data_IF_459092620986
#
_entry.id   IF_459092620986
#
_cell.length_a   1.000
_cell.length_b   1.000
_cell.length_c   1.000
_cell.angle_alpha   90.00
_cell.angle_beta   90.00
_cell.angle_gamma   90.00
#
_symmetry.space_group_name_H-M   'P 1'
#
loop_
_entity.id
_entity.type
_entity.pdbx_description
1 polymer ?
#
# COMPACT_ATOMS: atom_id res chain seq x y z
N UNK A 1 -21.03 56.61 14.87
CA UNK A 1 -19.63 55.67 14.06
C UNK A 1 -19.88 54.23 15.49
N UNK A 2 -19.92 53.09 14.83
CA UNK A 2 -20.23 51.99 15.79
C UNK A 2 -18.76 51.24 15.17
N UNK A 3 -17.58 51.08 16.08
CA UNK A 3 -16.53 50.21 16.26
C UNK A 3 -17.01 48.99 16.46
N UNK A 4 -16.41 48.12 15.71
CA UNK A 4 -16.30 46.57 15.72
C UNK A 4 -15.30 45.80 16.56
N UNK A 5 -16.15 45.41 17.80
CA UNK A 5 -15.10 44.48 18.77
C UNK A 5 -14.60 43.13 18.30
N UNK A 6 -13.72 43.03 17.91
CA UNK A 6 -13.14 41.94 17.40
C UNK A 6 -13.01 40.95 18.76
N UNK A 7 -13.92 39.85 18.51
CA UNK A 7 -13.72 38.83 19.29
C UNK A 7 -12.73 37.92 19.49
N UNK A 8 -11.96 38.00 19.90
CA UNK A 8 -10.63 37.04 20.45
C UNK A 8 -11.31 36.02 20.52
N UNK A 9 -11.78 34.86 19.51
CA UNK A 9 -11.85 33.42 20.14
C UNK A 9 -10.50 32.76 21.08
N UNK A 10 -10.44 32.96 22.41
CA UNK A 10 -9.50 32.20 23.33
C UNK A 10 -9.47 30.45 22.77
N UNK A 11 -7.84 29.91 22.54
CA UNK A 11 -8.08 28.32 22.24
C UNK A 11 -9.11 27.82 23.31
N UNK A 12 -9.44 26.64 23.39
CA UNK A 12 -10.10 25.93 24.73
C UNK A 12 -8.90 25.47 25.47
N UNK A 13 -9.36 26.00 26.87
CA UNK A 13 -8.65 25.46 27.80
C UNK A 13 -8.08 24.10 28.23
N UNK A 14 -6.82 23.89 28.56
CA UNK A 14 -6.43 22.10 29.00
C UNK A 14 -7.23 21.09 29.71
N UNK A 15 -8.77 21.81 30.14
CA UNK A 15 -9.70 20.93 31.00
C UNK A 15 -10.41 20.78 29.69
N UNK A 16 -10.65 21.19 28.38
CA UNK A 16 -11.70 21.25 27.44
C UNK A 16 -11.17 19.70 26.42
N UNK A 17 -9.62 20.13 26.48
CA UNK A 17 -9.15 18.67 26.06
C UNK A 17 -9.02 17.51 26.74
N UNK A 18 -8.82 17.53 28.01
CA UNK A 18 -8.69 16.72 29.15
C UNK A 18 -9.84 15.57 28.32
N UNK A 19 -10.74 16.10 28.07
CA UNK A 19 -12.56 15.50 28.53
C UNK A 19 -12.10 14.55 27.33
N UNK A 20 -11.98 14.58 26.06
CA UNK A 20 -11.57 13.76 25.33
C UNK A 20 -11.36 11.86 25.28
N UNK A 21 -10.57 12.02 26.64
CA UNK A 21 -9.21 10.64 26.64
C UNK A 21 -10.28 10.29 27.55
N UNK A 22 -11.54 9.81 27.70
CA UNK A 22 -11.78 8.65 28.06
C UNK A 22 -12.33 7.89 27.63
N UNK A 23 -12.09 6.19 27.47
CA UNK A 23 -12.13 5.71 26.48
C UNK A 23 -13.85 5.26 26.45
N UNK A 24 -14.46 5.80 25.30
CA UNK A 24 -15.93 6.12 25.51
C UNK A 24 -16.87 4.12 25.31
N UNK A 25 -16.87 3.25 25.86
CA UNK A 25 -17.10 2.35 25.61
C UNK A 25 -18.92 1.73 25.26
N UNK A 26 -19.35 3.16 25.26
CA UNK A 26 -20.89 3.54 24.88
C UNK A 26 -21.52 4.10 24.07
N UNK A 27 -22.22 4.10 23.35
CA UNK A 27 -23.36 4.64 22.42
C UNK A 27 -24.09 6.19 23.15
N UNK A 28 -23.59 7.30 23.27
CA UNK A 28 -24.26 8.07 24.04
C UNK A 28 -25.63 8.78 22.43
N UNK A 29 -26.76 8.61 22.25
CA UNK A 29 -27.55 8.76 21.68
C UNK A 29 -28.25 10.53 21.47
N UNK A 30 -27.39 11.12 22.46
CA UNK A 30 -27.80 12.52 22.78
C UNK A 30 -26.59 13.54 22.47
N UNK A 31 -25.54 12.62 22.15
CA UNK A 31 -24.15 13.22 21.50
C UNK A 31 -24.35 13.97 20.37
N UNK A 32 -23.60 14.94 19.85
CA UNK A 32 -24.05 15.37 18.45
C UNK A 32 -23.03 14.53 17.77
N UNK A 33 -22.20 13.76 17.95
CA UNK A 33 -21.39 12.69 17.03
C UNK A 33 -22.06 11.66 16.66
N UNK A 34 -22.12 11.19 15.46
CA UNK A 34 -22.99 10.34 14.71
C UNK A 34 -23.21 9.31 15.04
N UNK A 35 -23.91 8.34 15.63
CA UNK A 35 -23.60 7.02 16.19
C UNK A 35 -22.99 5.84 15.32
N UNK A 36 -22.44 5.76 14.04
CA UNK A 36 -21.51 5.11 13.35
C UNK A 36 -20.33 5.48 13.17
N UNK A 37 -19.93 6.71 13.56
CA UNK A 37 -18.70 7.65 13.87
C UNK A 37 -18.38 7.30 15.60
N UNK A 38 -19.44 6.90 16.62
CA UNK A 38 -18.68 6.76 17.96
C UNK A 38 -18.45 5.34 18.22
N UNK A 39 -19.36 4.24 17.40
CA UNK A 39 -18.95 2.83 17.47
C UNK A 39 -17.60 2.53 16.46
N UNK A 40 -17.30 3.55 15.53
CA UNK A 40 -15.79 3.17 14.66
C UNK A 40 -14.46 3.42 15.95
N UNK A 41 -15.16 4.53 16.78
CA UNK A 41 -13.82 4.80 17.74
C UNK A 41 -13.96 3.88 18.80
N UNK A 42 -14.85 3.30 18.93
CA UNK A 42 -14.74 2.07 19.92
C UNK A 42 -14.08 0.89 19.50
N UNK A 43 -14.18 0.95 18.33
CA UNK A 43 -13.78 -0.65 17.46
C UNK A 43 -12.40 -0.16 17.52
N UNK A 44 -11.91 1.59 17.09
CA UNK A 44 -10.59 1.65 17.12
C UNK A 44 -9.96 1.05 18.10
N UNK A 45 -10.37 1.57 19.53
CA UNK A 45 -9.53 1.16 20.48
C UNK A 45 -9.76 0.00 20.81
N UNK A 46 -11.02 -0.62 20.27
CA UNK A 46 -10.93 -2.27 20.97
C UNK A 46 -9.64 -2.86 19.98
N UNK A 47 -9.24 -2.54 18.64
CA UNK A 47 -8.47 -2.79 17.88
C UNK A 47 -6.92 -2.76 17.89
N UNK A 48 -6.53 -1.86 18.58
CA UNK A 48 -5.64 -0.93 19.95
C UNK A 48 -4.82 -1.80 20.59
N UNK A 49 -6.23 -2.16 21.63
CA UNK A 49 -5.73 -2.33 22.99
C UNK A 49 -5.90 -4.29 22.85
N UNK A 50 -6.89 -4.96 22.29
CA UNK A 50 -7.63 -5.64 22.52
C UNK A 50 -7.27 -6.91 21.69
N UNK A 51 -7.40 -6.43 20.51
CA UNK A 51 -7.77 -7.34 19.26
C UNK A 51 -5.93 -7.67 18.47
N UNK A 52 -5.63 -8.92 18.46
CA UNK A 52 -4.48 -8.91 18.16
C UNK A 52 -4.53 -9.05 16.29
N UNK A 53 -3.67 -8.78 15.30
CA UNK A 53 -3.88 -9.00 14.03
C UNK A 53 -4.41 -10.38 13.64
N UNK A 54 -5.50 -10.43 12.38
CA UNK A 54 -6.12 -11.12 12.02
C UNK A 54 -7.16 -11.53 12.89
N UNK A 55 -7.03 -10.99 13.95
CA UNK A 55 -8.75 -11.35 14.87
C UNK A 55 -9.99 -11.46 13.93
N UNK A 56 -10.77 -11.84 14.14
CA UNK A 56 -12.07 -11.87 13.57
C UNK A 56 -12.45 -10.45 14.60
N UNK A 57 -13.15 -9.49 14.57
CA UNK A 57 -14.12 -8.39 14.59
C UNK A 57 -15.58 -8.84 14.87
N UNK A 58 -16.13 -8.71 15.97
CA UNK A 58 -17.95 -8.93 15.90
C UNK A 58 -18.44 -8.44 15.01
N UNK A 59 -19.89 -9.38 14.42
CA UNK A 59 -20.18 -9.24 13.64
C UNK A 59 -21.13 -7.81 13.18
N UNK A 60 -21.32 -7.54 12.38
CA UNK A 60 -22.63 -6.51 12.28
C UNK A 60 -23.68 -6.82 13.31
N UNK A 61 -24.52 -8.18 13.20
CA UNK A 61 -25.30 -8.40 14.10
C UNK A 61 -25.10 -7.94 15.28
N UNK A 62 -23.88 -8.73 15.79
CA UNK A 62 -23.67 -8.66 17.36
C UNK A 62 -22.85 -7.14 18.00
N UNK A 63 -22.39 -6.52 16.78
CA UNK A 63 -22.63 -4.78 17.39
C UNK A 63 -23.76 -4.16 17.25
N UNK A 64 -24.66 -4.76 16.28
CA UNK A 64 -25.97 -3.90 16.46
C UNK A 64 -26.69 -4.33 17.74
N UNK A 65 -26.87 -5.51 17.86
CA UNK A 65 -27.52 -6.04 18.97
C UNK A 65 -26.48 -5.26 20.15
N UNK A 66 -25.31 -5.44 20.42
CA UNK A 66 -24.56 -5.12 22.02
C UNK A 66 -24.96 -3.47 21.83
N UNK A 67 -24.54 -2.97 21.18
CA UNK A 67 -25.10 -1.03 21.12
C UNK A 67 -26.48 -0.60 20.83
N UNK A 68 -27.44 -1.40 20.84
CA UNK A 68 -28.66 -1.18 20.17
C UNK A 68 -28.59 -0.36 18.92
N UNK A 69 -27.95 -0.70 18.30
CA UNK A 69 -27.56 0.26 16.77
C UNK A 69 -28.82 -0.70 15.82
N UNK A 70 -28.82 0.22 14.59
CA UNK A 70 -29.33 -0.70 13.58
C UNK A 70 -28.64 -1.36 12.87
N UNK A 71 -28.37 -2.24 12.38
CA UNK A 71 -27.68 -3.12 11.40
C UNK A 71 -27.12 -2.36 10.46
N UNK A 72 -27.28 -1.22 9.61
CA UNK A 72 -26.29 -0.20 8.38
C UNK A 72 -25.69 0.78 9.21
N UNK A 73 -26.43 0.91 10.80
CA UNK A 73 -25.21 1.90 11.36
C UNK A 73 -23.78 1.36 11.69
N UNK A 74 -23.92 0.04 11.83
CA UNK A 74 -22.75 -1.01 12.32
C UNK A 74 -22.33 -1.15 10.94
N UNK A 75 -22.51 -1.58 10.18
CA UNK A 75 -22.19 -1.72 8.90
C UNK A 75 -21.25 -0.71 8.54
N UNK A 76 -22.03 0.94 8.50
CA UNK A 76 -21.02 1.95 8.09
C UNK A 76 -19.70 1.91 8.71
N UNK A 77 -20.22 1.72 9.91
CA UNK A 77 -19.00 2.00 11.02
C UNK A 77 -17.74 0.94 10.81
N UNK A 78 -18.11 -0.34 10.39
CA UNK A 78 -17.09 -0.87 9.80
C UNK A 78 -16.61 -1.00 8.47
N UNK A 79 -17.64 -0.57 7.72
CA UNK A 79 -17.28 0.22 6.20
C UNK A 79 -16.29 1.41 6.27
N UNK A 80 -16.05 2.62 7.16
CA UNK A 80 -15.34 3.18 7.46
C UNK A 80 -13.64 2.73 7.43
N UNK A 81 -13.52 1.56 8.81
CA UNK A 81 -12.39 1.44 9.56
C UNK A 81 -11.89 0.20 8.30
N UNK A 82 -12.89 -0.31 7.19
CA UNK A 82 -11.98 -1.22 6.26
C UNK A 82 -11.59 -0.10 5.15
N UNK A 83 -11.91 1.29 5.03
CA UNK A 83 -11.80 2.08 4.08
C UNK A 83 -10.31 2.81 4.27
N UNK A 84 -10.48 2.96 5.78
CA UNK A 84 -8.81 3.32 6.46
C UNK A 84 -7.55 2.23 6.18
N UNK A 85 -8.39 1.17 5.92
CA UNK A 85 -7.22 -0.27 6.48
C UNK A 85 -6.99 -0.39 7.50
N UNK A 86 -8.08 -0.22 8.57
CA UNK A 86 -7.91 -0.59 9.94
C UNK A 86 -8.61 -2.04 10.09
N UNK A 87 -9.58 -2.49 9.26
CA UNK A 87 -10.02 -3.58 9.02
C UNK A 87 -10.11 -4.39 7.78
N UNK A 88 -10.36 -5.84 7.08
CA UNK A 88 -10.44 -6.22 6.23
C UNK A 88 -11.74 -7.06 5.70
N UNK A 89 -12.26 -6.91 5.02
CA UNK A 89 -13.30 -8.35 4.72
C UNK A 89 -12.74 -9.72 4.09
N UNK A 90 -13.43 -10.88 4.42
CA UNK A 90 -12.89 -11.96 4.03
C UNK A 90 -14.51 -12.15 3.85
N UNK A 91 -15.01 -12.87 2.44
CA UNK A 91 -16.03 -13.42 1.76
C UNK A 91 -16.27 -14.61 2.44
N UNK A 92 -17.81 -14.43 3.05
CA UNK A 92 -18.25 -15.71 3.46
C UNK A 92 -17.52 -15.69 5.01
N UNK A 93 -16.80 -15.37 5.47
CA UNK A 93 -15.59 -15.45 6.73
C UNK A 93 -15.71 -14.52 7.63
N UNK A 94 -16.04 -12.87 6.99
CA UNK A 94 -16.48 -12.15 8.40
C UNK A 94 -15.20 -11.13 7.93
N UNK A 95 -15.62 -9.97 9.45
CA UNK A 95 -14.29 -8.58 9.16
C UNK A 95 -13.62 -9.22 9.83
N UNK A 96 -12.26 -8.81 10.40
CA UNK A 96 -10.62 -9.09 11.04
C UNK A 96 -9.91 -7.44 11.36
N UNK A 97 -9.22 -7.65 11.71
CA UNK A 97 -8.39 -6.74 11.92
C UNK A 97 -6.97 -6.86 11.18
N UNK A 98 -6.72 -5.70 10.11
CA UNK A 98 -5.93 -5.47 9.26
C UNK A 98 -4.91 -5.56 9.90
N UNK A 99 -3.42 -5.84 9.16
CA UNK A 99 -2.25 -5.80 9.58
C UNK A 99 -1.52 -4.23 9.42
N UNK A 100 -0.81 -3.88 9.93
CA UNK A 100 -0.40 -2.61 9.88
C UNK A 100 0.38 -2.27 8.54
N UNK A 101 -0.17 -1.25 7.93
CA UNK A 101 0.73 -0.65 6.59
C UNK A 101 2.34 -0.48 6.19
N UNK A 102 2.52 -1.46 5.25
CA UNK A 102 4.27 -1.25 5.10
C UNK A 102 4.79 0.19 4.37
N UNK A 103 5.33 1.07 4.75
CA UNK A 103 5.73 1.95 4.00
C UNK A 103 6.42 1.99 3.01
N UNK A 104 5.80 2.06 1.89
CA UNK A 104 6.75 1.97 0.15
C UNK A 104 8.07 3.12 0.38
N UNK A 105 9.26 2.65 0.62
CA UNK A 105 10.77 2.84 1.16
C UNK A 105 10.38 4.20 -0.41
N UNK A 106 11.17 5.51 -0.31
CA UNK A 106 11.42 6.62 -1.03
C UNK A 106 12.79 6.69 -1.31
N UNK A 107 13.47 5.70 -1.89
CA UNK A 107 14.77 4.85 -1.95
C UNK A 107 15.20 3.90 -2.55
N UNK A 108 16.13 3.80 -3.53
CA UNK A 108 16.34 2.51 -4.41
C UNK A 108 16.41 1.34 -3.72
N UNK A 109 15.47 0.47 -3.51
CA UNK A 109 15.54 -0.43 -2.57
C UNK A 109 15.23 -2.06 -3.28
N UNK A 110 15.49 -2.47 -3.12
CA UNK A 110 14.66 -3.99 -3.95
C UNK A 110 13.86 -4.66 -2.42
N UNK A 111 12.65 -4.69 -3.69
CA UNK A 111 11.84 -5.73 -2.75
C UNK A 111 11.85 -6.86 -1.30
N UNK A 112 13.07 -7.32 -2.20
CA UNK A 112 13.99 -8.38 -0.92
C UNK A 112 14.39 -7.59 0.45
N UNK A 113 15.21 -6.43 -0.19
CA UNK A 113 15.58 -5.40 1.23
C UNK A 113 14.65 -5.11 2.01
N UNK A 114 13.29 -5.10 1.17
CA UNK A 114 12.57 -3.89 2.01
C UNK A 114 11.54 -5.00 2.53
N UNK A 115 11.76 -6.37 2.24
CA UNK A 115 10.94 -7.10 3.41
C UNK A 115 11.55 -7.32 4.64
N UNK A 116 12.90 -7.70 4.12
CA UNK A 116 13.92 -7.90 4.93
C UNK A 116 14.68 -7.04 6.10
N UNK A 117 14.82 -5.70 6.13
CA UNK A 117 14.61 -4.44 6.67
C UNK A 117 13.30 -4.61 7.85
N UNK A 118 12.36 -4.98 7.19
CA UNK A 118 11.15 -5.10 8.24
C UNK A 118 10.61 -6.59 9.02
N UNK A 119 11.96 -6.88 8.74
CA UNK A 119 11.73 -8.42 9.58
C UNK A 119 10.77 -9.48 8.95
N UNK A 120 10.45 -9.36 7.54
CA UNK A 120 9.25 -10.03 6.97
C UNK A 120 10.00 -10.67 6.20
N UNK A 121 9.91 -12.04 5.77
CA UNK A 121 10.10 -13.23 4.81
C UNK A 121 9.66 -12.69 3.45
N UNK A 122 10.70 -12.25 2.59
CA UNK A 122 10.29 -11.82 0.92
C UNK A 122 10.65 -13.38 0.54
N UNK A 123 8.94 -13.42 -0.89
CA UNK A 123 9.01 -14.26 -1.48
C UNK A 123 8.59 -13.78 -2.94
N UNK A 124 8.68 -14.64 -3.85
CA UNK A 124 8.38 -14.25 -5.07
C UNK A 124 8.02 -15.54 -5.62
N UNK A 125 6.50 -15.56 -6.19
CA UNK A 125 6.03 -16.61 -7.30
C UNK A 125 6.49 -15.71 -8.86
N UNK A 126 6.88 -16.79 -9.62
CA UNK A 126 6.90 -16.58 -11.17
C UNK A 126 5.72 -16.61 -12.02
N UNK A 127 5.30 -15.45 -12.58
CA UNK A 127 4.13 -15.29 -13.55
C UNK A 127 4.27 -15.87 -14.58
N UNK A 128 5.23 -15.56 -14.98
CA UNK A 128 5.53 -15.73 -16.80
C UNK A 128 6.91 -14.67 -17.23
N UNK A 129 7.56 -15.28 -18.03
CA UNK A 129 8.38 -14.48 -18.29
C UNK A 129 8.58 -14.66 -20.43
N UNK A 130 9.13 -14.38 -20.75
CA UNK A 130 9.55 -14.06 -22.08
C UNK A 130 10.30 -12.95 -23.16
N UNK A 131 10.84 -13.02 -24.23
CA UNK A 131 11.40 -12.23 -24.54
C UNK A 131 10.27 -11.55 -25.95
N UNK A 132 10.26 -10.16 -25.85
CA UNK A 132 9.63 -9.53 -27.33
C UNK A 132 10.34 -8.24 -27.54
N UNK A 133 10.11 -7.67 -28.46
CA UNK A 133 9.73 -6.14 -28.81
C UNK A 133 9.37 -5.10 -27.49
N UNK A 134 10.04 -4.62 -27.23
CA UNK A 134 9.62 -3.50 -26.82
C UNK A 134 8.26 -2.61 -27.51
N UNK A 135 7.24 -2.17 -26.40
CA UNK A 135 6.11 -1.78 -26.93
C UNK A 135 6.71 -0.13 -26.65
N UNK A 136 5.61 0.20 -27.44
CA UNK A 136 6.59 1.82 -27.93
C UNK A 136 6.79 2.64 -26.07
N UNK A 137 5.82 2.67 -25.38
CA UNK A 137 6.09 3.48 -24.32
C UNK A 137 7.26 3.04 -23.61
N UNK A 138 7.66 0.93 -23.43
CA UNK A 138 8.54 0.75 -23.05
C UNK A 138 9.76 1.19 -23.49
N UNK A 139 10.02 1.29 -24.71
CA UNK A 139 11.21 1.82 -25.30
C UNK A 139 11.71 3.27 -25.20
N UNK A 140 10.35 3.62 -24.96
CA UNK A 140 10.90 5.87 -24.62
C UNK A 140 11.35 5.88 -23.55
N UNK A 141 10.60 4.91 -22.25
CA UNK A 141 11.28 5.11 -20.85
C UNK A 141 12.62 4.29 -20.34
N UNK A 142 12.78 3.22 -21.70
CA UNK A 142 13.82 2.54 -21.85
C UNK A 142 15.54 3.45 -22.79
N UNK A 143 15.25 4.42 -23.23
CA UNK A 143 16.06 4.94 -24.25
C UNK A 143 15.97 3.96 -25.44
N UNK A 144 15.17 3.12 -25.83
CA UNK A 144 15.76 2.09 -26.65
C UNK A 144 14.90 2.64 -28.08
N UNK A 145 15.40 1.94 -29.18
CA UNK A 145 15.75 2.16 -30.95
C UNK A 145 14.45 1.30 -31.49
N UNK A 146 13.40 1.71 -31.86
CA UNK A 146 12.70 0.85 -32.47
C UNK A 146 13.09 -0.40 -33.08
N UNK A 147 12.21 -1.43 -32.48
CA UNK A 147 12.55 -3.13 -32.58
C UNK A 147 13.06 -3.34 -31.98
N UNK A 148 13.99 -3.02 -30.81
CA UNK A 148 14.58 -3.51 -29.64
C UNK A 148 14.17 -4.19 -28.99
N UNK A 149 14.73 -5.58 -28.57
CA UNK A 149 13.78 -6.36 -27.76
C UNK A 149 14.03 -6.42 -25.93
N UNK A 150 13.72 -6.68 -25.55
CA UNK A 150 13.19 -6.62 -23.92
C UNK A 150 12.47 -8.15 -23.49
N UNK A 151 13.73 -8.08 -22.65
CA UNK A 151 12.48 -9.23 -21.26
C UNK A 151 11.84 -8.93 -20.65
N UNK A 152 10.73 -9.28 -20.75
CA UNK A 152 9.66 -9.08 -19.69
C UNK A 152 9.80 -10.21 -18.32
N UNK A 153 9.44 -10.03 -17.17
CA UNK A 153 9.63 -10.73 -16.39
C UNK A 153 8.34 -10.18 -15.43
N UNK A 154 7.19 -11.16 -14.94
CA UNK A 154 6.34 -11.47 -14.14
C UNK A 154 6.11 -11.96 -12.79
N UNK A 155 5.81 -11.02 -12.03
CA UNK A 155 5.96 -11.97 -10.52
C UNK A 155 5.04 -11.33 -9.72
N UNK A 156 4.90 -12.09 -8.92
CA UNK A 156 3.85 -12.14 -7.18
C UNK A 156 4.90 -12.08 -6.22
N UNK A 157 5.22 -10.80 -5.71
CA UNK A 157 5.78 -10.72 -4.68
C UNK A 157 4.90 -10.99 -3.46
N UNK A 158 5.86 -11.62 -2.53
CA UNK A 158 5.04 -11.88 -1.32
C UNK A 158 5.74 -11.22 -0.17
N UNK A 159 5.18 -11.31 1.68
CA UNK A 159 5.86 -10.43 2.54
C UNK A 159 5.21 -12.18 3.32
N UNK A 160 5.95 -12.88 4.03
CA UNK A 160 5.17 -13.91 5.41
C UNK A 160 4.40 -15.34 4.40
N UNK A 161 4.73 -15.11 3.02
CA UNK A 161 3.31 -16.06 2.63
C UNK A 161 2.31 -15.45 1.64
N UNK A 162 2.32 -13.84 2.17
CA UNK A 162 0.94 -13.13 1.60
C UNK A 162 1.45 -12.67 0.74
N UNK A 163 0.36 -12.50 -0.29
CA UNK A 163 0.13 -11.65 -1.55
C UNK A 163 0.47 -9.97 -1.22
N UNK A 164 1.43 -9.37 -2.11
CA UNK A 164 2.08 -8.00 -1.79
C UNK A 164 1.83 -6.97 -2.79
N UNK A 165 2.25 -7.52 -4.01
CA UNK A 165 2.39 -6.68 -5.28
C UNK A 165 2.69 -7.98 -6.40
N UNK A 166 2.16 -7.21 -7.60
CA UNK A 166 2.51 -8.10 -8.88
C UNK A 166 3.57 -6.79 -9.81
N UNK A 167 4.65 -7.54 -9.95
CA UNK A 167 5.35 -6.56 -10.43
C UNK A 167 5.67 -7.37 -12.63
N UNK A 168 5.74 -6.22 -13.27
CA UNK A 168 6.67 -6.65 -14.54
C UNK A 168 7.05 -5.31 -14.75
N UNK A 169 8.46 -6.82 -15.01
CA UNK A 169 10.00 -5.70 -15.22
C UNK A 169 10.14 -5.63 -16.76
N UNK A 170 10.67 -4.96 -17.31
CA UNK A 170 11.31 -4.35 -18.32
C UNK A 170 12.61 -4.61 -18.92
N UNK A 171 13.33 -5.25 -19.25
CA UNK A 171 14.45 -5.17 -18.99
C UNK A 171 15.17 -4.94 -20.38
N UNK A 172 16.22 -3.98 -21.45
CA UNK A 172 16.74 -4.62 -22.69
C UNK A 172 17.37 -5.72 -23.17
N UNK A 173 17.04 -6.60 -23.87
CA UNK A 173 17.09 -8.11 -23.74
C UNK A 173 19.32 -8.29 -23.92
N UNK A 174 19.83 -7.19 -24.54
CA UNK A 174 21.29 -7.34 -24.90
C UNK A 174 21.65 -7.36 -23.65
N UNK A 175 21.13 -6.92 -22.35
CA UNK A 175 22.11 -6.12 -21.01
C UNK A 175 21.97 -7.30 -20.51
N UNK A 176 21.37 -8.13 -20.43
CA UNK A 176 20.90 -9.74 -19.85
C UNK A 176 20.75 -10.79 -20.40
N UNK A 177 21.37 -11.34 -21.39
CA UNK A 177 20.92 -12.37 -22.55
C UNK A 177 20.42 -13.39 -22.02
N UNK A 178 21.03 -14.13 -21.01
CA UNK A 178 20.20 -15.35 -20.65
C UNK A 178 19.22 -15.41 -19.03
N UNK A 179 19.32 -14.24 -19.15
CA UNK A 179 18.34 -13.47 -17.47
C UNK A 179 16.93 -14.79 -17.57
N UNK A 180 16.33 -15.08 -18.64
CA UNK A 180 14.97 -15.70 -18.30
C UNK A 180 15.41 -17.33 -17.99
N UNK A 181 16.59 -17.45 -18.15
CA UNK A 181 16.71 -19.36 -18.42
C UNK A 181 17.63 -19.40 -16.77
N UNK A 182 17.56 -18.33 -15.98
CA UNK A 182 18.50 -17.85 -14.51
C UNK A 182 17.38 -18.11 -13.50
N UNK A 183 17.14 -18.62 -12.13
CA UNK A 183 16.52 -18.82 -11.35
C UNK A 183 15.94 -17.48 -10.87
N UNK A 184 15.05 -17.24 -10.74
CA UNK A 184 14.39 -15.80 -10.21
C UNK A 184 14.02 -16.27 -8.84
N UNK A 185 13.16 -17.07 -8.76
CA UNK A 185 12.15 -17.83 -7.75
C UNK A 185 12.96 -17.45 -6.55
N UNK A 186 12.63 -16.75 -4.87
CA UNK A 186 13.11 -15.66 -3.87
C UNK A 186 14.23 -15.49 -4.04
N UNK A 187 14.70 -14.88 -5.02
CA UNK A 187 16.10 -14.19 -5.05
C UNK A 187 15.40 -13.05 -5.49
N UNK A 188 16.67 -11.50 -5.31
CA UNK A 188 16.59 -10.29 -5.67
C UNK A 188 16.96 -10.28 -7.23
N UNK A 189 16.23 -9.38 -8.16
CA UNK A 189 16.38 -9.67 -9.58
C UNK A 189 17.78 -8.55 -8.96
N UNK A 190 17.52 -7.37 -8.61
CA UNK A 190 18.69 -6.54 -7.93
C UNK A 190 20.11 -7.11 -8.10
N UNK A 191 19.92 -8.02 -7.39
CA UNK A 191 21.36 -9.15 -7.03
C UNK A 191 21.61 -9.63 -7.95
N UNK A 192 20.93 -9.98 -8.60
CA UNK A 192 20.99 -11.03 -9.73
C UNK A 192 21.92 -10.04 -10.70
N UNK A 193 21.33 -8.81 -11.42
CA UNK A 193 21.65 -7.74 -12.24
C UNK A 193 22.84 -7.59 -11.94
N UNK A 194 23.28 -7.15 -10.81
CA UNK A 194 24.62 -6.50 -9.74
C UNK A 194 25.57 -7.95 -10.07
N UNK A 195 25.57 -8.80 -9.57
CA UNK A 195 26.40 -9.72 -9.45
C UNK A 195 26.57 -10.76 -10.74
N UNK A 196 25.87 -10.77 -11.75
CA UNK A 196 25.69 -11.99 -12.73
C UNK A 196 26.23 -11.22 -14.28
N UNK A 197 25.72 -9.69 -14.04
CA UNK A 197 25.68 -8.94 -15.43
C UNK A 197 26.81 -7.67 -14.96
N UNK A 198 27.29 -7.31 -14.01
CA UNK A 198 27.70 -6.21 -13.62
C UNK A 198 26.88 -5.04 -13.49
N UNK A 199 25.71 -5.51 -13.00
CA UNK A 199 24.84 -4.03 -13.80
C UNK A 199 24.29 -3.42 -11.98
N UNK A 200 25.07 -2.58 -11.44
CA UNK A 200 25.13 -2.31 -10.25
C UNK A 200 24.03 -0.87 -10.62
N UNK A 201 22.74 -1.23 -9.82
CA UNK A 201 22.19 -0.16 -10.01
C UNK A 201 21.95 1.22 -9.10
N UNK A 202 22.51 2.66 -9.44
CA UNK A 202 22.90 3.50 -8.65
C UNK A 202 21.80 4.63 -8.62
N UNK A 203 20.60 4.50 -9.79
CA UNK A 203 19.78 6.00 -9.55
C UNK A 203 18.41 5.32 -9.66
N UNK A 204 17.08 5.53 -9.47
CA UNK A 204 15.68 5.31 -9.38
C UNK A 204 15.12 6.65 -9.47
N UNK A 205 13.45 6.56 -10.58
CA UNK A 205 13.01 7.11 -10.74
C UNK A 205 11.85 6.58 -10.28
N UNK A 206 10.73 7.15 -9.46
CA UNK A 206 9.77 6.09 -9.72
C UNK A 206 8.05 6.92 -9.32
N UNK A 207 7.26 7.04 -9.96
CA UNK A 207 5.96 7.65 -10.19
C UNK A 207 4.87 6.46 -9.43
N UNK A 208 4.02 6.69 -8.48
CA UNK A 208 3.08 6.31 -7.59
C UNK A 208 1.63 7.33 -8.04
N UNK A 209 0.71 6.20 -8.22
CA UNK A 209 -0.25 6.74 -8.88
C UNK A 209 -1.53 5.54 -7.66
N UNK A 210 -2.41 6.30 -8.03
CA UNK A 210 -3.62 5.07 -7.50
C UNK A 210 -4.99 4.46 -8.95
N UNK A 211 -5.23 3.44 -8.04
CA UNK A 211 -5.42 2.93 -9.51
C UNK A 211 -6.53 1.53 -8.57
N UNK A 212 -7.61 1.11 -9.28
CA UNK A 212 -8.44 -0.32 -8.94
C UNK A 212 -7.94 -1.63 -9.35
N UNK A 213 -7.86 -2.38 -8.83
CA UNK A 213 -7.61 -3.92 -9.06
C UNK A 213 -8.62 -4.20 -10.01
N UNK A 214 -7.90 -4.39 -10.98
CA UNK A 214 -9.25 -5.54 -11.85
C UNK A 214 -9.12 -6.97 -11.72
N UNK A 215 -10.09 -8.09 -12.18
CA UNK A 215 -10.24 -9.17 -12.11
C UNK A 215 -9.38 -10.14 -12.07
N UNK A 216 -7.98 -9.45 -12.71
CA UNK A 216 -6.93 -10.95 -12.81
C UNK A 216 -5.88 -10.62 -11.30
N UNK A 217 -5.72 -9.52 -11.87
CA UNK A 217 -4.72 -8.50 -10.54
C UNK A 217 -5.83 -9.03 -9.14
N UNK A 218 -7.11 -8.92 -9.43
CA UNK A 218 -7.62 -9.12 -7.82
C UNK A 218 -7.54 -10.71 -7.44
N UNK A 219 -7.53 -11.41 -8.21
CA UNK A 219 -7.79 -12.97 -8.43
C UNK A 219 -6.23 -13.27 -7.45
N UNK A 220 -5.30 -12.48 -8.25
CA UNK A 220 -3.88 -12.95 -7.52
C UNK A 220 -3.18 -12.39 -6.48
N UNK A 221 -3.92 -11.05 -5.96
CA UNK A 221 -3.48 -10.18 -4.86
C UNK A 221 -4.60 -10.93 -3.98
N UNK A 222 -5.30 -11.94 -4.02
CA UNK A 222 -6.12 -11.95 -2.79
C UNK A 222 -7.27 -10.90 -2.50
N UNK A 223 -7.59 -10.25 -3.18
CA UNK A 223 -8.59 -9.05 -3.29
C UNK A 223 -9.98 -9.03 -3.66
N UNK A 224 -10.87 -8.35 -3.61
CA UNK A 224 -12.27 -7.97 -4.33
C UNK A 224 -11.84 -7.42 -5.27
N UNK A 225 -12.03 -7.47 -6.84
CA UNK A 225 -12.13 -6.77 -7.96
C UNK A 225 -12.65 -5.18 -7.54
N UNK A 226 -12.28 -4.45 -8.23
CA UNK A 226 -12.56 -2.60 -7.66
C UNK A 226 -11.58 -2.60 -6.43
N UNK A 227 -10.86 -3.47 -5.64
CA UNK A 227 -10.03 -3.32 -4.78
C UNK A 227 -8.81 -2.13 -4.81
N UNK A 228 -9.09 -0.78 -4.18
CA UNK A 228 -8.11 0.12 -4.41
C UNK A 228 -6.59 -0.25 -4.09
N UNK A 229 -5.53 0.17 -5.57
CA UNK A 229 -4.19 -0.42 -5.38
C UNK A 229 -3.44 0.81 -5.29
N UNK A 230 -2.06 0.50 -5.69
CA UNK A 230 -1.11 1.83 -5.84
C UNK A 230 -0.34 1.42 -6.95
N UNK A 231 -0.66 1.86 -7.68
CA UNK A 231 0.43 1.65 -9.29
C UNK A 231 1.46 2.15 -9.32
N UNK A 232 2.91 1.54 -9.30
CA UNK A 232 3.90 1.86 -8.79
C UNK A 232 4.55 1.64 -10.75
N UNK A 233 5.62 2.94 -11.09
CA UNK A 233 6.22 2.91 -12.36
C UNK A 233 7.16 3.33 -11.84
N UNK A 234 8.48 2.75 -12.47
CA UNK A 234 10.00 2.70 -11.85
C UNK A 234 10.84 2.71 -12.80
N UNK A 235 11.73 3.58 -12.88
CA UNK A 235 12.72 3.43 -13.79
C UNK A 235 14.47 2.99 -12.85
N UNK A 236 15.25 2.60 -13.70
CA UNK A 236 16.10 1.88 -12.71
C UNK A 236 17.76 2.50 -13.93
N UNK A 237 18.40 3.12 -13.35
CA UNK A 237 19.48 2.90 -13.65
C UNK A 237 20.53 2.12 -13.18
N UNK A 238 21.97 1.70 -14.23
CA UNK A 238 23.48 1.58 -13.95
C UNK A 238 24.19 2.48 -14.69
N UNK A 239 25.01 3.58 -14.13
CA UNK A 239 25.59 4.57 -14.58
C UNK A 239 24.47 5.62 -15.37
N UNK A 240 24.92 5.71 -16.65
CA UNK A 240 24.11 5.99 -17.82
C UNK A 240 22.76 5.23 -18.56
N UNK A 241 23.23 4.07 -17.85
CA UNK A 241 22.45 3.61 -18.81
C UNK A 241 20.78 2.84 -18.39
N UNK A 242 19.77 2.86 -18.73
CA UNK A 242 18.40 2.31 -18.29
C UNK A 242 18.57 0.67 -18.11
N UNK A 243 18.06 0.13 -16.88
CA UNK A 243 18.75 -1.47 -16.75
C UNK A 243 17.16 -2.07 -16.66
N UNK A 244 16.24 -1.00 -16.18
CA UNK A 244 14.75 -1.95 -15.98
C UNK A 244 13.79 -0.57 -16.10
N UNK A 245 12.84 -0.54 -16.83
CA UNK A 245 11.45 -0.42 -16.24
C UNK A 245 10.38 -1.53 -16.12
N UNK A 246 9.72 -0.71 -14.66
CA UNK A 246 9.51 -1.92 -13.87
C UNK A 246 7.60 -1.05 -14.01
N UNK A 247 6.42 -1.61 -13.72
CA UNK A 247 5.14 -1.66 -13.58
C UNK A 247 4.77 -2.23 -12.81
N UNK A 248 4.59 -1.93 -11.62
CA UNK A 248 3.82 -3.12 -10.65
C UNK A 248 2.24 -2.31 -9.54
N UNK A 249 1.58 -3.19 -9.24
CA UNK A 249 0.31 -3.24 -8.65
C UNK A 249 0.20 -3.62 -7.42
N UNK A 250 0.46 -2.28 -6.03
CA UNK A 250 0.64 -2.85 -4.60
C UNK A 250 -0.59 -2.73 -3.98
N UNK A 251 -0.97 -3.28 -3.43
CA UNK A 251 -1.67 -3.72 -2.53
C UNK A 251 -1.75 -2.80 -1.11
N UNK A 252 -3.12 -1.22 -1.94
CA UNK A 252 -3.76 -0.61 -1.26
C UNK A 252 -3.87 -0.41 0.47
N UNK A 253 -4.30 -2.06 0.76
CA UNK A 253 -4.65 -2.51 2.09
C UNK A 253 -3.82 -2.67 3.02
N UNK A 254 -2.18 -2.97 2.19
CA UNK A 254 -1.04 -3.52 2.80
C UNK A 254 -0.01 -2.76 2.83
N UNK A 255 0.10 -1.66 2.16
CA UNK A 255 1.05 -0.22 1.96
C UNK A 255 0.39 1.47 1.59
N UNK A 256 1.38 2.00 2.19
CA UNK A 256 0.44 3.23 2.33
C UNK A 256 2.46 4.18 1.84
N UNK A 257 2.31 5.64 1.18
CA UNK A 257 3.36 6.21 1.17
C UNK A 257 3.74 7.22 2.31
N UNK A 258 5.51 7.11 2.95
CA UNK A 258 5.39 8.06 3.89
C UNK A 258 5.99 8.98 3.52
N UNK A 259 6.42 10.33 3.43
CA UNK A 259 7.61 11.01 3.65
C UNK A 259 7.79 12.11 4.51
N UNK A 260 8.99 12.45 4.87
CA UNK A 260 8.76 13.88 5.86
C UNK A 260 9.09 14.74 5.03
N UNK A 261 8.52 16.12 5.26
CA UNK A 261 8.74 16.98 4.26
C UNK A 261 9.42 18.70 5.32
N UNK A 262 10.54 19.25 4.93
CA UNK A 262 11.37 20.03 5.37
C UNK A 262 10.70 21.47 5.08
N UNK A 263 10.26 22.30 5.17
CA UNK A 263 10.04 24.01 4.83
C UNK A 263 10.81 24.29 3.67
N UNK A 264 10.32 24.95 2.87
CA UNK A 264 10.86 25.27 1.60
C UNK A 264 11.66 26.74 2.05
N UNK A 265 13.57 26.32 1.35
CA UNK A 265 13.82 27.71 1.94
C UNK A 265 13.10 29.19 1.52
N UNK A 266 13.27 29.89 2.06
CA UNK A 266 12.55 31.25 2.07
C UNK A 266 13.36 31.81 0.87
N UNK A 267 12.74 32.33 -0.46
CA UNK A 267 13.34 32.86 -1.93
C UNK A 267 13.46 34.32 -1.27
N UNK A 268 15.14 34.74 -0.75
CA UNK A 268 15.58 35.98 -0.81
C UNK A 268 15.45 36.59 -2.21
#
# INVERSE_FOLDING_TARGET
MREHGLVRTEPPSPAEEATLTTANTDIDARSPVPKYYQLREILLDLIERELAVDAPVPSERELATRYGLSRMTARQAIEHLVSEGRLYRVQGRGTFVARPKIDIPLRLTSFTEDMNARGMRPGSLDLGRRTSPAPAAVARELGLGPGAEVHVVERLRTADGVPMAIERSHLPAALAPDLLHRPLENQSLYQLLGSAYGLVLDRGEQVIGAGVADAGDAQLLGLAEGSAVLQLQRRCWAGSVAVEYAVSTYRADRYQLRASLDMAPERT
#
